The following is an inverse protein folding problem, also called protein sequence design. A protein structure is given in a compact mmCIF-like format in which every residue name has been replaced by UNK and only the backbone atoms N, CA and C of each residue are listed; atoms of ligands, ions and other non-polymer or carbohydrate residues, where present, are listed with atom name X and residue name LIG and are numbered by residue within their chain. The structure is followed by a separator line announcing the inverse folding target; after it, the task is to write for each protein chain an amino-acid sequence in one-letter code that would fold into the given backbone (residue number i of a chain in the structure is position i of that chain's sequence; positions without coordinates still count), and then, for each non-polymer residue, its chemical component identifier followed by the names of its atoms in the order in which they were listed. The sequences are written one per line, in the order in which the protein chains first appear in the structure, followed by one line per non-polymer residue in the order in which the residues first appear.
data_IF_882587622542
#
_entry.id   IF_882587622542
#
_cell.length_a   1.000
_cell.length_b   1.000
_cell.length_c   1.000
_cell.angle_alpha   90.00
_cell.angle_beta   90.00
_cell.angle_gamma   90.00
#
_symmetry.space_group_name_H-M   'P 1'
#
loop_
_entity.id
_entity.type
_entity.pdbx_description
1 polymer ?
#
# COMPACT_ATOMS: atom_id res chain seq x y z
N UNK A 1 6.75 -16.70 -5.40
CA UNK A 1 6.46 -15.51 -6.01
C UNK A 1 5.12 -14.38 -5.10
N UNK A 2 5.56 -13.21 -4.80
CA UNK A 2 4.21 -12.37 -4.22
C UNK A 2 3.45 -12.09 -5.28
N UNK A 3 1.64 -12.56 -4.91
CA UNK A 3 1.33 -12.12 -5.73
C UNK A 3 0.20 -10.39 -6.39
N UNK A 4 0.81 -9.56 -4.84
CA UNK A 4 0.46 -8.57 -5.00
C UNK A 4 1.98 -7.80 -4.76
N UNK A 5 2.73 -6.65 -4.78
CA UNK A 5 3.50 -5.33 -4.82
C UNK A 5 3.06 -4.39 -4.20
N UNK A 6 3.50 -4.09 -3.18
CA UNK A 6 3.02 -2.86 -2.53
C UNK A 6 4.76 -2.18 -2.71
N UNK A 7 4.90 -1.01 -2.47
CA UNK A 7 5.84 0.11 -2.91
C UNK A 7 4.79 1.14 -1.70
N UNK A 8 6.37 1.61 -0.99
CA UNK A 8 6.06 3.45 -0.65
C UNK A 8 7.56 4.32 -1.64
N UNK A 9 6.61 5.05 -1.84
CA UNK A 9 6.87 6.30 -2.61
C UNK A 9 7.26 8.01 -2.26
N UNK A 10 7.98 8.53 -2.72
CA UNK A 10 7.94 9.86 -2.45
C UNK A 10 6.91 10.64 -3.03
N UNK A 11 6.26 12.40 -3.17
CA UNK A 11 5.10 12.82 -3.93
C UNK A 11 5.92 12.78 -4.89
N UNK A 12 7.37 12.37 -5.87
CA UNK A 12 7.39 12.54 -7.00
C UNK A 12 7.67 10.74 -8.03
N UNK A 13 6.90 9.99 -7.29
CA UNK A 13 6.99 8.42 -6.96
C UNK A 13 8.28 8.01 -7.40
N UNK A 14 8.97 8.18 -6.49
CA UNK A 14 10.53 7.89 -6.29
C UNK A 14 10.38 6.58 -4.94
N UNK A 15 10.38 5.29 -5.28
CA UNK A 15 10.67 4.65 -4.11
C UNK A 15 11.74 4.87 -2.91
N UNK A 16 10.97 5.10 -1.75
CA UNK A 16 11.85 4.96 -0.67
C UNK A 16 12.44 3.67 -0.14
N UNK A 17 14.15 3.62 -0.08
CA UNK A 17 14.33 2.38 0.87
C UNK A 17 13.80 2.31 1.94
N UNK A 18 13.75 1.10 2.25
CA UNK A 18 13.75 0.19 3.50
C UNK A 18 14.41 -0.97 3.63
N UNK A 19 13.92 -1.89 4.54
CA UNK A 19 14.50 -3.12 4.84
C UNK A 19 13.64 -3.91 5.42
N UNK A 20 13.59 -5.28 4.54
CA UNK A 20 13.06 -6.05 4.99
C UNK A 20 13.66 -6.89 6.58
N UNK A 21 12.29 -7.23 7.05
CA UNK A 21 12.66 -8.31 8.43
C UNK A 21 11.54 -8.70 8.49
N UNK A 22 11.54 -10.46 8.77
CA UNK A 22 10.68 -10.90 9.06
C UNK A 22 9.20 -10.97 8.09
N UNK A 23 9.17 -10.68 6.81
CA UNK A 23 8.10 -10.47 5.58
C UNK A 23 7.54 -9.05 5.53
N UNK A 24 8.01 -8.36 6.53
CA UNK A 24 7.60 -6.46 6.54
C UNK A 24 9.35 -6.09 6.14
N UNK A 25 8.24 -5.02 5.82
CA UNK A 25 8.85 -3.76 5.09
C UNK A 25 9.08 -2.66 5.65
N UNK A 26 10.29 -2.14 6.46
CA UNK A 26 9.96 -0.82 7.39
C UNK A 26 10.94 0.02 6.60
N UNK A 27 10.20 1.16 6.55
CA UNK A 27 10.96 2.28 6.00
C UNK A 27 11.45 3.87 7.33
N UNK A 28 12.19 4.30 7.25
CA UNK A 28 12.69 6.09 7.90
C UNK A 28 11.25 6.42 7.79
N UNK A 29 10.46 6.88 8.75
CA UNK A 29 9.75 8.00 8.55
C UNK A 29 10.35 9.28 9.08
N UNK A 30 10.20 10.47 7.93
CA UNK A 30 10.53 11.38 7.87
C UNK A 30 9.73 12.48 8.80
N UNK A 31 9.75 13.15 9.89
CA UNK A 31 8.79 14.53 10.19
C UNK A 31 8.91 15.17 9.20
N UNK A 32 7.12 15.59 8.90
CA UNK A 32 6.71 16.44 7.35
C UNK A 32 6.94 15.98 6.50
N UNK A 33 7.26 14.48 6.31
CA UNK A 33 7.45 13.93 4.81
C UNK A 33 6.15 13.38 4.56
N UNK A 34 5.65 13.34 3.13
CA UNK A 34 4.77 12.92 2.57
C UNK A 34 5.12 11.36 2.08
N UNK A 35 4.42 10.52 1.49
CA UNK A 35 4.23 9.17 1.01
C UNK A 35 3.38 8.49 0.19
N UNK A 36 3.28 8.21 -0.55
CA UNK A 36 2.57 7.31 -1.83
C UNK A 36 2.51 5.87 -1.16
N UNK A 37 1.34 5.49 -1.15
CA UNK A 37 1.48 3.40 -1.35
C UNK A 37 1.22 3.07 -2.88
N UNK A 38 1.93 2.64 -3.57
CA UNK A 38 1.66 1.66 -4.76
C UNK A 38 1.96 0.20 -4.56
N UNK A 39 0.55 -0.11 -5.06
CA UNK A 39 -0.04 -1.62 -4.75
C UNK A 39 0.04 -1.45 -6.36
N UNK A 40 0.41 -2.82 -6.63
CA UNK A 40 0.62 -3.02 -8.02
C UNK A 40 -0.39 -4.85 -8.14
N UNK A 41 -1.22 -5.29 -8.99
CA UNK A 41 -1.27 -6.52 -9.37
C UNK A 41 -0.63 -6.84 -10.11
N UNK A 42 0.10 -8.38 -9.30
CA UNK A 42 0.77 -9.29 -10.43
C UNK A 42 -0.20 -10.13 -11.17
N UNK A 43 -1.10 -10.54 -10.86
CA UNK A 43 -2.47 -11.93 -11.23
C UNK A 43 -2.86 -11.33 -12.24
N UNK A 44 -3.25 -12.73 -13.15
CA UNK A 44 -4.01 -12.77 -14.06
C UNK A 44 -5.28 -12.44 -14.06
N UNK A 45 -6.06 -11.74 -12.97
CA UNK A 45 -7.42 -11.46 -12.45
C UNK A 45 -7.71 -9.79 -11.71
N UNK A 46 -8.50 -9.59 -12.59
CA UNK A 46 -8.93 -8.58 -11.28
C UNK A 46 -9.00 -8.57 -9.81
N UNK A 47 -8.64 -7.82 -9.07
CA UNK A 47 -8.30 -7.78 -7.41
C UNK A 47 -9.25 -6.24 -7.09
N UNK A 48 -9.88 -6.53 -6.04
CA UNK A 48 -10.38 -5.79 -4.70
C UNK A 48 -9.06 -5.30 -3.65
N UNK A 49 -8.47 -4.01 -3.48
CA UNK A 49 -7.34 -3.98 -2.62
C UNK A 49 -8.15 -2.91 -1.56
N UNK A 50 -8.22 -3.54 -0.23
CA UNK A 50 -8.51 -2.69 0.38
C UNK A 50 -7.65 -1.82 1.48
N UNK A 51 -7.15 -0.70 1.01
CA UNK A 51 -6.05 -0.08 1.88
C UNK A 51 -5.72 0.36 3.03
N UNK A 52 -5.03 0.30 3.98
CA UNK A 52 -5.22 0.92 5.23
C UNK A 52 -4.12 1.83 5.86
N UNK A 53 -4.24 2.82 6.85
CA UNK A 53 -3.02 3.57 7.59
C UNK A 53 -3.61 3.78 8.63
N UNK A 54 -2.49 2.84 9.75
CA UNK A 54 -2.91 3.16 11.18
C UNK A 54 -4.51 2.62 11.39
N UNK A 55 -5.26 1.36 10.96
CA UNK A 55 -6.17 0.80 10.75
C UNK A 55 -7.41 1.66 10.42
N UNK A 56 -7.51 2.76 10.02
CA UNK A 56 -8.23 3.27 8.78
C UNK A 56 -8.04 3.34 7.57
N UNK A 57 -9.07 3.08 6.46
CA UNK A 57 -9.48 3.07 5.09
C UNK A 57 -9.15 3.93 4.60
N UNK A 58 -7.99 4.25 3.56
CA UNK A 58 -7.65 5.42 2.93
C UNK A 58 -7.82 6.01 2.42
N UNK A 59 -9.32 5.70 1.58
CA UNK A 59 -10.24 6.72 1.10
C UNK A 59 -11.21 7.23 2.05
N UNK A 60 -11.50 7.03 2.92
CA UNK A 60 -12.83 7.41 3.74
C UNK A 60 -12.47 7.54 5.03
N UNK A 61 -11.31 7.27 5.98
CA UNK A 61 -10.86 7.48 7.25
C UNK A 61 -11.63 7.03 7.84
N UNK A 62 -12.38 5.98 8.42
CA UNK A 62 -13.08 5.14 8.82
C UNK A 62 -12.33 3.88 9.10
N UNK A 63 -12.53 3.50 10.67
CA UNK A 63 -11.99 2.04 10.35
C UNK A 63 -12.10 1.15 8.87
N UNK A 64 -11.28 0.51 9.32
CA UNK A 64 -10.99 -0.61 7.44
C UNK A 64 -11.00 -1.81 7.83
N UNK A 65 -11.66 -2.86 6.97
CA UNK A 65 -11.98 -4.20 6.44
C UNK A 65 -11.99 -4.71 5.64
N UNK A 66 -11.72 -6.02 5.16
CA UNK A 66 -12.00 -6.53 4.06
C UNK A 66 -13.49 -6.52 2.99
N UNK A 67 -13.91 -6.20 3.99
CA UNK A 67 -15.82 -6.39 3.71
C UNK A 67 -16.20 -4.50 3.23
N UNK A 68 -14.82 -3.86 3.61
CA UNK A 68 -14.95 -2.26 3.16
C UNK A 68 -14.70 -2.15 1.54
N UNK A 69 -15.18 -0.65 1.02
CA UNK A 69 -14.63 -0.16 -0.02
C UNK A 69 -13.11 0.08 -0.12
N UNK A 70 -12.41 -0.30 -1.61
CA UNK A 70 -11.06 -0.03 -1.71
C UNK A 70 -11.49 0.04 -3.66
N UNK A 71 -9.95 -0.21 -3.95
CA UNK A 71 -9.10 -0.20 -5.27
C UNK A 71 -9.58 -1.09 -6.01
N UNK A 72 -10.48 -1.63 -7.18
CA UNK A 72 -10.32 -2.34 -7.94
C UNK A 72 -8.85 -2.27 -9.34
N UNK A 73 -8.02 -3.39 -8.93
CA UNK A 73 -6.78 -3.07 -10.04
C UNK A 73 -7.14 -4.02 -10.71
N UNK A 74 -7.38 -3.94 -12.15
CA UNK A 74 -6.68 -5.09 -13.02
C UNK A 74 -5.84 -5.61 -13.38
N UNK A 75 -5.23 -6.74 -14.04
CA UNK A 75 -3.97 -7.35 -14.28
C UNK A 75 -3.35 -6.59 -15.00
#
# INVERSE_FOLDING_TARGET
MSKIEVRIEDPNGTPLAGVRHEGDLYIAGKRNSRYQIRVRNKTGKRILIVTTVDGRNVQTGNPGGDEDSGHVLEA
#
